data_IF_985208556054
#
_entry.id   IF_985208556054
#
_cell.length_a   1.000
_cell.length_b   1.000
_cell.length_c   1.000
_cell.angle_alpha   90.00
_cell.angle_beta   90.00
_cell.angle_gamma   90.00
#
_symmetry.space_group_name_H-M   'P 1'
#
loop_
_entity.id
_entity.type
_entity.pdbx_description
1 polymer ?
#
# COMPACT_ATOMS: atom_id res chain seq x y z
N UNK A 1 -0.70 10.02 17.83
CA UNK A 1 -0.25 8.67 17.34
C UNK A 1 -1.65 8.47 16.75
N UNK A 2 -2.03 8.39 15.29
CA UNK A 2 -3.21 8.05 14.41
C UNK A 2 -3.08 6.72 14.99
N UNK A 3 -4.33 6.34 15.24
CA UNK A 3 -4.97 4.87 15.37
C UNK A 3 -5.51 4.61 13.85
N UNK A 4 -4.38 4.00 13.29
CA UNK A 4 -4.48 3.20 11.85
C UNK A 4 -5.34 1.82 12.22
N UNK A 5 -6.46 1.68 12.44
CA UNK A 5 -7.14 0.13 12.50
C UNK A 5 -7.95 0.39 11.31
N UNK A 6 -7.40 0.46 9.97
CA UNK A 6 -8.19 -0.07 8.62
C UNK A 6 -7.10 -1.21 8.54
N UNK A 7 -7.55 -2.28 8.37
CA UNK A 7 -7.72 -4.37 8.07
C UNK A 7 -8.09 -4.45 6.44
N UNK A 8 -6.96 -5.08 5.83
CA UNK A 8 -7.96 -5.22 4.65
C UNK A 8 -6.69 -6.41 4.37
N UNK A 9 -7.12 -6.98 3.20
CA UNK A 9 -6.72 -7.64 2.65
C UNK A 9 -5.80 -7.70 1.41
N UNK A 10 -4.79 -8.35 0.34
CA UNK A 10 -4.18 -7.88 -0.63
C UNK A 10 -5.44 -8.18 -1.92
N UNK A 11 -6.08 -9.12 -1.73
CA UNK A 11 -7.13 -9.39 -2.49
C UNK A 11 -8.12 -8.12 -2.49
N UNK A 12 -8.23 -7.94 -1.42
CA UNK A 12 -9.41 -7.15 -1.43
C UNK A 12 -8.73 -5.06 -1.90
N UNK A 13 -7.48 -5.49 -1.87
CA UNK A 13 -6.57 -4.41 -2.34
C UNK A 13 -6.92 -4.45 -3.71
N UNK A 14 -6.48 -5.57 -4.44
CA UNK A 14 -6.63 -5.75 -5.87
C UNK A 14 -7.82 -5.55 -6.49
N UNK A 15 -8.85 -5.69 -5.90
CA UNK A 15 -10.30 -5.95 -6.73
C UNK A 15 -10.74 -3.90 -6.35
N UNK A 16 -10.13 -3.38 -5.40
CA UNK A 16 -10.19 -1.55 -5.27
C UNK A 16 -9.38 -1.01 -6.41
N UNK A 17 -8.31 -1.81 -6.83
CA UNK A 17 -7.38 -1.00 -7.93
C UNK A 17 -8.04 -0.81 -9.01
N UNK A 18 -7.39 0.50 -9.97
CA UNK A 18 -7.93 1.10 -10.88
C UNK A 18 -6.53 -0.13 -12.19
N UNK A 19 -6.25 -0.22 -13.34
CA UNK A 19 -6.04 -0.82 -14.04
C UNK A 19 -4.42 0.42 -14.00
N UNK A 20 -4.21 1.40 -13.55
CA UNK A 20 -3.24 1.87 -13.24
C UNK A 20 -2.79 2.47 -11.83
N UNK A 21 -3.23 1.50 -10.70
CA UNK A 21 -2.69 1.15 -9.61
C UNK A 21 -1.78 0.18 -9.58
N UNK A 22 -0.75 0.35 -8.91
CA UNK A 22 0.42 -1.04 -8.70
C UNK A 22 0.55 -1.10 -7.34
N UNK A 23 0.74 -2.49 -7.36
CA UNK A 23 0.99 -2.77 -5.42
C UNK A 23 2.06 -4.06 -5.90
N UNK A 24 3.11 -3.57 -4.55
CA UNK A 24 4.41 -3.96 -4.57
C UNK A 24 4.68 -4.83 -3.35
N UNK A 25 4.84 -6.14 -3.07
CA UNK A 25 4.72 -6.74 -2.17
C UNK A 25 6.04 -6.72 -1.81
N UNK A 26 6.91 -6.38 -0.59
CA UNK A 26 8.07 -6.12 0.04
C UNK A 26 8.46 -6.97 1.16
N UNK A 27 8.90 -8.04 1.34
CA UNK A 27 9.28 -8.60 3.02
C UNK A 27 7.88 -8.72 3.36
N UNK A 28 7.30 -8.17 4.68
CA UNK A 28 6.83 -8.02 5.17
C UNK A 28 5.43 -6.93 5.19
N UNK A 29 5.83 -6.33 3.75
CA UNK A 29 4.86 -4.80 3.75
C UNK A 29 4.56 -5.18 2.33
N UNK A 30 3.41 -3.90 1.88
CA UNK A 30 2.78 -4.19 0.67
C UNK A 30 3.10 -2.57 0.50
N UNK A 31 3.53 -2.13 -0.57
CA UNK A 31 3.37 -0.79 -0.93
C UNK A 31 2.23 -0.56 -1.80
N UNK A 32 1.69 0.77 -2.08
CA UNK A 32 0.36 0.81 -2.85
C UNK A 32 0.49 2.06 -3.49
N UNK A 33 0.75 2.25 -4.46
CA UNK A 33 0.87 3.58 -5.69
C UNK A 33 -0.68 3.61 -6.15
N UNK A 34 -1.70 4.99 -6.00
CA UNK A 34 -2.44 5.31 -6.78
C UNK A 34 -2.39 6.54 -7.59
N UNK A 35 -2.58 5.83 -9.18
CA UNK A 35 -2.90 7.24 -9.64
C UNK A 35 -4.01 8.40 -9.18
N UNK A 36 -3.52 9.43 -9.37
CA UNK A 36 -4.61 10.38 -9.26
C UNK A 36 -4.80 11.78 -10.14
N UNK A 37 -5.33 10.78 -11.25
CA UNK A 37 -5.30 11.26 -12.64
C UNK A 37 -5.99 13.28 -13.19
N UNK A 38 -7.42 13.28 -12.20
CA UNK A 38 -7.66 14.99 -11.98
C UNK A 38 -6.81 15.67 -11.44
N UNK A 39 -6.14 15.04 -10.06
CA UNK A 39 -5.00 16.36 -9.51
C UNK A 39 -3.64 16.26 -10.46
N UNK A 40 -3.12 15.40 -10.92
CA UNK A 40 -1.97 15.07 -12.01
C UNK A 40 -1.34 14.25 -10.59
N UNK A 41 -1.42 13.51 -10.00
CA UNK A 41 -0.06 12.53 -9.14
C UNK A 41 -0.12 11.30 -8.29
N UNK A 42 0.39 10.70 -7.64
CA UNK A 42 0.28 9.10 -7.10
C UNK A 42 0.34 9.57 -5.98
N UNK A 43 -0.49 8.94 -5.27
CA UNK A 43 -0.84 8.81 -3.85
C UNK A 43 -0.23 7.27 -3.26
N UNK A 44 0.35 7.22 -2.30
CA UNK A 44 1.45 6.10 -2.03
C UNK A 44 0.75 5.54 -0.19
N UNK A 45 0.55 4.65 0.13
CA UNK A 45 -0.10 4.15 1.34
C UNK A 45 0.96 2.55 1.20
N UNK A 46 1.47 2.42 2.59
CA UNK A 46 2.32 1.35 2.82
C UNK A 46 1.18 0.35 4.17
N UNK A 47 1.20 -0.55 3.52
CA UNK A 47 0.57 -1.95 4.35
C UNK A 47 1.59 -2.80 5.45
N UNK A 48 1.67 -3.22 6.18
CA UNK A 48 2.42 -4.56 7.16
C UNK A 48 1.50 -5.76 7.32
N UNK A 49 1.61 -7.16 6.92
CA UNK A 49 1.18 -8.25 7.08
C UNK A 49 1.14 -8.54 8.68
N UNK A 50 -0.10 -8.53 9.19
CA UNK A 50 0.09 -9.11 10.52
C UNK A 50 -0.13 -10.53 10.56
N UNK A 51 0.56 -11.37 11.09
CA UNK A 51 1.02 -12.82 11.64
C UNK A 51 1.25 -13.75 10.46
N UNK A 52 2.25 -13.52 9.71
CA UNK A 52 3.22 -14.32 8.71
C UNK A 52 2.94 -15.70 8.63
N UNK A 53 3.50 -15.96 10.42
CA UNK A 53 3.21 -17.38 10.53
C UNK A 53 2.25 -18.71 10.92
N UNK A 54 1.47 -17.60 10.10
CA UNK A 54 0.15 -18.91 9.98
C UNK A 54 -0.55 -19.21 9.29
N UNK A 55 -0.84 -18.24 8.02
CA UNK A 55 -1.59 -18.72 7.10
C UNK A 55 -0.38 -19.25 5.56
N UNK A 56 -0.97 -20.01 4.98
CA UNK A 56 -0.23 -20.38 4.12
C UNK A 56 -0.17 -19.73 2.32
N UNK A 57 -1.51 -19.16 2.63
CA UNK A 57 -2.15 -17.74 1.82
C UNK A 57 -1.75 -16.81 1.97
N UNK A 58 -0.94 -15.70 1.39
CA UNK A 58 -0.42 -14.30 1.23
C UNK A 58 -1.94 -13.44 1.09
N UNK A 59 -2.71 -13.79 -0.14
CA UNK A 59 -3.35 -12.87 -0.44
C UNK A 59 -4.62 -12.78 0.53
N UNK A 60 -5.14 -13.42 1.38
CA UNK A 60 -5.97 -13.10 2.88
C UNK A 60 -5.65 -13.19 3.87
N UNK A 61 -4.14 -12.36 4.33
CA UNK A 61 -3.60 -12.10 5.40
C UNK A 61 -3.81 -10.65 5.33
N UNK A 62 -4.44 -10.45 7.00
CA UNK A 62 -4.48 -9.12 7.28
C UNK A 62 -3.67 -8.53 6.99
N UNK A 63 -3.54 -7.15 6.76
CA UNK A 63 -3.03 -5.64 5.88
C UNK A 63 -3.79 -4.67 6.70
N UNK A 64 -2.41 -4.57 7.89
CA UNK A 64 -2.57 -2.92 8.59
C UNK A 64 -2.10 -1.77 7.81
N UNK A 65 -2.82 -0.64 7.54
CA UNK A 65 -2.05 0.68 7.05
C UNK A 65 -1.14 1.57 8.14
N UNK A 66 0.19 1.27 7.26
CA UNK A 66 1.11 1.76 8.89
C UNK A 66 1.87 3.40 8.61
N UNK A 67 1.63 3.71 7.29
CA UNK A 67 2.43 4.69 6.89
C UNK A 67 1.68 5.05 5.58
N UNK A 68 1.46 6.15 5.32
CA UNK A 68 0.76 7.19 4.32
C UNK A 68 1.26 8.44 3.85
N UNK A 69 1.41 8.90 2.53
CA UNK A 69 1.85 10.28 2.47
C UNK A 69 0.38 11.08 2.16
N UNK A 70 0.38 12.29 2.81
CA UNK A 70 -0.93 12.90 2.51
C UNK A 70 -0.15 14.16 1.31
N UNK A 71 0.68 14.36 1.12
CA UNK A 71 0.77 14.59 -0.50
C UNK A 71 1.07 14.00 -1.64
N UNK A 72 0.65 14.28 -2.83
CA UNK A 72 1.03 13.47 -3.82
C UNK A 72 2.34 13.77 -4.58
N UNK A 73 2.55 12.53 -4.63
CA UNK A 73 4.03 12.47 -5.89
C UNK A 73 4.04 12.69 -7.71
N UNK A 74 4.84 13.51 -8.23
CA UNK A 74 4.82 13.60 -9.41
C UNK A 74 4.49 12.39 -10.21
N UNK A 75 4.89 11.37 -9.91
CA UNK A 75 4.62 9.91 -10.63
C UNK A 75 4.64 8.59 -9.45
N UNK A 76 4.81 6.99 -9.74
CA UNK A 76 4.44 6.00 -8.91
C UNK A 76 6.22 5.65 -8.57
N UNK A 77 6.96 6.04 -9.76
CA UNK A 77 8.72 5.67 -9.37
C UNK A 77 9.25 6.86 -7.94
N UNK A 78 8.29 8.05 -7.36
CA UNK A 78 8.79 8.99 -6.41
C UNK A 78 8.19 8.47 -5.53
N UNK A 79 7.06 7.97 -5.39
CA UNK A 79 6.32 7.54 -4.43
C UNK A 79 6.63 6.22 -3.88
N UNK A 80 7.04 5.40 -4.71
CA UNK A 80 7.76 3.77 -3.99
C UNK A 80 8.92 4.29 -3.59
N UNK A 81 9.76 5.09 -4.12
CA UNK A 81 10.94 5.61 -3.43
C UNK A 81 10.87 6.27 -2.09
N UNK A 82 10.25 6.74 -2.21
CA UNK A 82 9.61 7.33 -0.82
C UNK A 82 9.15 6.65 -0.16
N UNK A 83 8.70 5.39 -0.33
CA UNK A 83 7.95 4.60 0.72
C UNK A 83 8.86 3.41 1.17
N UNK A 84 10.32 3.07 0.19
CA UNK A 84 11.22 2.23 0.81
C UNK A 84 12.01 3.34 1.82
N UNK A 85 12.08 4.68 1.61
CA UNK A 85 12.24 5.23 2.95
C UNK A 85 11.80 5.40 4.07
N UNK A 86 10.69 4.93 4.46
CA UNK A 86 9.84 4.43 5.58
C UNK A 86 10.22 3.28 6.14
N UNK A 87 10.84 2.16 5.41
CA UNK A 87 10.82 0.90 5.78
C UNK A 87 11.98 -0.46 6.13
#
# INVERSE_FOLDING_TARGET
MKNFQITTTLENLQDRYNPLDSSIVFKNYVIVTKEYWKERGCFVAIYEFQDIRKSTNILEKDLVLVEENEELFEDSGSAVAWAFTKI
#
